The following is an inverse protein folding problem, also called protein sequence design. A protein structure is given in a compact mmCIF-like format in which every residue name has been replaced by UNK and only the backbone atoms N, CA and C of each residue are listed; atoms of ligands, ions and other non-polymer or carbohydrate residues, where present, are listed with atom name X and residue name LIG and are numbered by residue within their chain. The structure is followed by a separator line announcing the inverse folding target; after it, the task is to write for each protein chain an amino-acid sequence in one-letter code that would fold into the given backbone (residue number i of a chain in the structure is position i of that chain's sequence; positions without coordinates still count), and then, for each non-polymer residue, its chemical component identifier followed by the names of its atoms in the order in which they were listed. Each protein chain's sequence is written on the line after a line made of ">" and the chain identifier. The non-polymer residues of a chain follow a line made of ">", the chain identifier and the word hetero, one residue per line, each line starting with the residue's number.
data_IF_833992843017
#
_entry.id   IF_833992843017
#
_cell.length_a   1.000
_cell.length_b   1.000
_cell.length_c   1.000
_cell.angle_alpha   90.00
_cell.angle_beta   90.00
_cell.angle_gamma   90.00
#
_symmetry.space_group_name_H-M   'P 1'
#
loop_
_entity.id
_entity.type
_entity.pdbx_description
1 polymer ?
#
# COMPACT_ATOMS: atom_id res chain seq x y z
N UNK A 1 4.56 6.74 23.73
CA UNK A 1 3.78 6.75 22.52
C UNK A 1 2.76 5.47 22.03
N UNK A 2 1.50 5.23 22.20
CA UNK A 2 0.78 4.21 21.91
C UNK A 2 1.09 3.86 20.71
N UNK A 3 1.75 2.55 20.48
CA UNK A 3 1.98 1.97 18.90
C UNK A 3 0.66 1.86 18.54
N UNK A 4 0.40 1.60 17.11
CA UNK A 4 -1.01 1.03 16.84
C UNK A 4 -0.81 -0.34 16.33
N UNK A 5 -1.18 -1.27 17.61
CA UNK A 5 -1.70 -2.69 17.04
C UNK A 5 -1.79 -2.89 15.42
N UNK A 6 -1.52 -4.11 14.79
CA UNK A 6 -1.68 -4.31 13.28
C UNK A 6 -3.44 -5.06 13.73
N UNK A 7 -3.84 -4.65 13.23
CA UNK A 7 -5.25 -4.98 13.10
C UNK A 7 -5.61 -6.30 12.26
N UNK A 8 -4.54 -6.83 11.28
CA UNK A 8 -4.26 -7.81 10.96
C UNK A 8 -3.91 -8.66 12.06
N UNK A 9 -3.07 -8.98 12.46
CA UNK A 9 -2.48 -9.95 13.35
C UNK A 9 -2.00 -9.73 14.73
N UNK A 10 -2.64 -8.21 15.24
CA UNK A 10 -2.34 -7.85 16.44
C UNK A 10 -1.01 -7.83 16.85
N UNK A 11 0.29 -7.43 15.96
CA UNK A 11 1.37 -6.71 16.63
C UNK A 11 1.76 -6.16 15.78
N UNK A 12 3.22 -5.68 15.83
CA UNK A 12 3.70 -4.28 15.69
C UNK A 12 4.35 -4.43 14.03
N UNK A 13 3.06 -4.30 13.03
CA UNK A 13 3.90 -4.36 11.64
C UNK A 13 3.60 -3.04 11.69
N UNK A 14 2.64 -1.89 11.77
CA UNK A 14 3.00 -0.64 11.82
C UNK A 14 4.02 0.38 12.61
N UNK A 15 4.73 0.77 11.68
CA UNK A 15 5.75 1.34 12.79
C UNK A 15 5.91 3.21 12.18
N UNK A 16 6.82 3.74 13.09
CA UNK A 16 6.49 5.10 12.72
C UNK A 16 7.76 5.45 11.54
N UNK A 17 7.34 6.26 11.14
CA UNK A 17 8.69 6.96 9.61
C UNK A 17 10.15 7.17 10.41
N UNK A 18 10.35 7.49 11.48
CA UNK A 18 11.40 7.25 12.43
C UNK A 18 12.33 6.48 12.36
N UNK A 19 11.89 5.08 11.92
CA UNK A 19 12.21 4.14 12.08
C UNK A 19 12.98 3.72 10.82
N UNK A 20 12.51 4.10 9.88
CA UNK A 20 13.16 4.22 8.22
C UNK A 20 14.59 4.58 8.16
N UNK A 21 15.55 3.26 7.88
CA UNK A 21 16.96 3.62 7.78
C UNK A 21 17.27 4.62 6.46
N UNK A 22 17.91 5.30 7.20
CA UNK A 22 18.81 6.15 5.80
C UNK A 22 18.97 5.50 4.47
N UNK A 23 19.27 3.90 4.50
CA UNK A 23 19.18 3.30 3.03
C UNK A 23 18.79 1.99 3.62
N UNK A 24 17.13 2.05 2.48
CA UNK A 24 16.34 1.24 3.36
C UNK A 24 16.88 0.00 2.17
N UNK A 25 17.67 0.28 1.27
CA UNK A 25 18.04 -1.27 0.60
C UNK A 25 19.12 -2.18 1.28
N UNK A 26 19.79 -1.33 2.43
CA UNK A 26 20.25 -2.05 3.19
C UNK A 26 19.70 -3.23 4.08
N UNK A 27 18.09 -3.39 3.96
CA UNK A 27 17.07 -4.78 4.54
C UNK A 27 17.08 -5.76 4.12
N UNK A 28 17.71 -5.48 2.89
CA UNK A 28 18.04 -6.83 1.80
C UNK A 28 19.20 -7.06 1.56
N UNK A 29 20.39 -6.50 2.12
CA UNK A 29 21.74 -6.55 1.28
C UNK A 29 22.10 -7.79 1.88
N UNK A 30 23.06 -8.96 1.59
CA UNK A 30 23.70 -9.69 1.92
C UNK A 30 24.92 -9.52 2.59
N UNK A 31 25.30 -9.98 3.91
CA UNK A 31 26.44 -9.91 4.71
C UNK A 31 27.35 -10.68 3.74
N UNK A 32 28.84 -10.46 3.84
CA UNK A 32 30.13 -10.99 3.54
C UNK A 32 30.15 -12.82 3.27
N UNK A 33 28.85 -13.41 3.91
CA UNK A 33 28.78 -14.79 3.93
C UNK A 33 27.72 -15.32 3.24
N UNK A 34 27.05 -14.18 2.93
CA UNK A 34 25.98 -14.60 2.03
C UNK A 34 26.38 -15.28 0.28
N UNK A 35 25.61 -16.65 -0.10
CA UNK A 35 25.25 -16.77 -1.02
C UNK A 35 24.49 -16.84 -1.94
N UNK A 36 24.46 -16.21 -3.08
CA UNK A 36 23.60 -16.37 -3.90
C UNK A 36 23.57 -17.12 -5.34
N UNK A 37 22.43 -18.45 -5.14
CA UNK A 37 22.64 -19.28 -6.71
C UNK A 37 21.46 -18.42 -6.99
N UNK A 38 21.48 -18.01 -8.34
CA UNK A 38 20.41 -17.33 -9.38
C UNK A 38 19.60 -18.56 -10.25
N UNK A 39 18.56 -18.98 -9.40
CA UNK A 39 17.75 -20.47 -10.04
C UNK A 39 17.37 -19.99 -11.42
N UNK A 40 17.11 -20.71 -12.13
CA UNK A 40 16.15 -20.42 -13.66
C UNK A 40 14.68 -20.56 -13.30
N UNK A 41 13.85 -19.43 -13.19
CA UNK A 41 12.96 -19.68 -12.97
C UNK A 41 11.60 -20.16 -13.89
N UNK A 42 11.92 -20.74 -15.05
CA UNK A 42 11.20 -21.03 -15.55
C UNK A 42 11.21 -22.71 -15.59
N UNK A 43 12.03 -23.34 -14.97
CA UNK A 43 11.94 -24.71 -14.38
C UNK A 43 12.04 -24.81 -12.99
N UNK A 44 11.32 -26.38 -12.61
CA UNK A 44 11.57 -26.80 -11.17
C UNK A 44 12.65 -26.85 -10.55
N UNK A 45 12.69 -26.13 -9.38
CA UNK A 45 14.37 -25.75 -8.16
C UNK A 45 14.92 -27.15 -8.25
N UNK A 46 16.08 -27.22 -9.04
CA UNK A 46 16.88 -28.32 -8.47
C UNK A 46 17.52 -28.47 -7.53
N UNK A 47 18.05 -29.44 -6.77
CA UNK A 47 19.32 -29.39 -5.66
C UNK A 47 18.45 -29.23 -3.97
N UNK A 48 18.82 -29.66 -3.12
CA UNK A 48 18.76 -28.95 -2.15
C UNK A 48 18.10 -27.03 -1.76
N UNK A 49 17.32 -26.87 -0.56
CA UNK A 49 17.05 -25.81 -0.11
C UNK A 49 17.88 -25.43 0.69
N UNK A 50 18.63 -24.29 0.35
CA UNK A 50 20.00 -24.02 1.20
C UNK A 50 19.29 -23.42 2.52
N UNK A 51 20.13 -23.59 3.74
CA UNK A 51 19.73 -23.35 5.18
C UNK A 51 19.86 -21.72 4.90
N UNK A 52 19.68 -20.40 6.28
CA UNK A 52 19.47 -19.62 6.51
C UNK A 52 21.21 -18.81 6.51
N UNK A 53 21.78 -17.85 5.99
CA UNK A 53 23.29 -17.77 5.63
C UNK A 53 23.44 -17.49 7.73
N UNK A 54 24.29 -18.17 8.18
CA UNK A 54 24.65 -18.25 9.71
C UNK A 54 25.42 -16.93 10.02
N UNK A 55 25.39 -16.07 9.09
CA UNK A 55 25.85 -14.60 9.66
C UNK A 55 24.82 -13.43 9.56
N UNK A 56 24.21 -13.63 9.08
CA UNK A 56 22.91 -12.82 9.27
C UNK A 56 21.48 -13.34 9.29
N UNK A 57 21.00 -14.52 9.25
CA UNK A 57 20.16 -15.00 9.09
C UNK A 57 19.50 -15.19 7.85
N UNK A 58 19.95 -14.52 6.75
CA UNK A 58 18.97 -14.23 5.69
C UNK A 58 19.30 -15.02 4.41
N UNK A 59 18.20 -15.17 3.58
CA UNK A 59 17.86 -16.17 1.93
C UNK A 59 18.20 -15.47 1.24
N UNK A 60 18.43 -15.81 0.20
CA UNK A 60 18.46 -15.60 -1.28
C UNK A 60 17.12 -15.46 -1.89
N UNK A 61 16.11 -14.45 -2.65
CA UNK A 61 14.64 -14.73 -2.79
C UNK A 61 14.78 -15.88 -3.28
N UNK A 62 15.75 -16.85 -4.47
CA UNK A 62 15.48 -17.19 -5.53
C UNK A 62 14.88 -19.22 -4.71
N UNK A 63 16.19 -18.92 -3.28
CA UNK A 63 15.82 -20.13 -2.65
C UNK A 63 14.92 -20.13 -1.58
N UNK A 64 14.59 -19.37 -1.31
CA UNK A 64 12.90 -19.06 -0.40
C UNK A 64 12.18 -19.25 -1.43
N UNK A 65 11.84 -18.98 -2.38
CA UNK A 65 10.68 -19.34 -3.38
C UNK A 65 11.09 -20.83 -3.54
N UNK A 66 12.19 -21.60 -3.84
CA UNK A 66 12.02 -22.76 -3.71
C UNK A 66 11.88 -23.83 -2.83
N UNK A 67 11.72 -23.23 -1.32
CA UNK A 67 11.65 -23.67 -0.50
C UNK A 67 10.30 -23.35 -0.43
N UNK A 68 9.33 -22.37 -0.73
CA UNK A 68 8.34 -22.81 -0.93
C UNK A 68 7.33 -23.94 -1.91
N UNK A 69 8.23 -23.98 -2.82
CA UNK A 69 8.09 -24.98 -3.63
C UNK A 69 7.71 -26.36 -3.33
N UNK A 70 9.18 -26.95 -2.44
CA UNK A 70 9.08 -27.76 -2.07
C UNK A 70 8.14 -28.08 -0.91
N UNK A 71 7.21 -27.44 -0.22
CA UNK A 71 6.39 -27.37 0.36
C UNK A 71 4.82 -27.86 -0.39
N UNK A 72 4.67 -27.39 -1.50
CA UNK A 72 3.65 -27.26 -2.05
C UNK A 72 3.65 -28.05 -3.20
N UNK A 73 4.79 -28.98 -3.68
CA UNK A 73 5.19 -30.37 -3.95
C UNK A 73 4.90 -31.56 -3.35
N UNK A 74 4.80 -31.22 -1.96
CA UNK A 74 4.85 -32.31 -0.89
C UNK A 74 3.76 -32.82 -0.83
N UNK A 75 2.47 -31.81 -0.72
CA UNK A 75 1.30 -31.73 -0.65
C UNK A 75 0.24 -31.97 -1.85
N UNK A 76 0.68 -31.51 -3.22
CA UNK A 76 0.67 -31.57 -4.50
C UNK A 76 1.62 -32.39 -5.48
N UNK A 77 1.46 -33.41 -5.85
CA UNK A 77 2.73 -34.24 -5.98
C UNK A 77 2.81 -33.76 -7.97
N UNK A 78 1.76 -33.09 -7.86
CA UNK A 78 1.74 -32.49 -9.98
C UNK A 78 2.12 -31.33 -9.87
N UNK A 79 2.65 -30.57 -8.70
CA UNK A 79 3.11 -29.27 -8.40
C UNK A 79 4.99 -29.12 -8.70
N UNK A 80 5.40 -30.15 -8.56
CA UNK A 80 7.20 -30.97 -8.57
C UNK A 80 7.24 -30.64 -10.13
N UNK A 81 6.63 -30.61 -11.06
CA UNK A 81 6.99 -30.57 -12.20
C UNK A 81 7.04 -29.05 -12.87
N UNK A 82 6.07 -28.03 -11.97
CA UNK A 82 5.90 -26.34 -11.94
C UNK A 82 7.43 -26.14 -12.07
N UNK A 83 7.16 -24.55 -12.88
CA UNK A 83 8.36 -24.16 -12.58
C UNK A 83 8.05 -23.16 -11.23
N UNK A 84 9.37 -22.34 -10.60
CA UNK A 84 9.56 -22.00 -9.55
C UNK A 84 8.48 -20.61 -9.50
N UNK A 85 8.40 -19.85 -10.84
CA UNK A 85 7.78 -18.82 -10.90
C UNK A 85 6.32 -19.15 -10.37
N UNK A 86 5.46 -20.60 -10.56
CA UNK A 86 4.51 -20.97 -10.33
C UNK A 86 3.77 -20.58 -9.07
N UNK A 87 4.64 -20.86 -7.90
CA UNK A 87 5.06 -20.38 -6.89
C UNK A 87 4.32 -19.74 -6.26
N UNK A 88 3.98 -18.08 -7.23
CA UNK A 88 3.93 -17.31 -6.99
C UNK A 88 4.48 -15.89 -6.80
N UNK A 89 3.87 -14.34 -6.71
CA UNK A 89 4.49 -13.57 -6.41
C UNK A 89 4.95 -13.03 -4.98
N UNK A 90 6.01 -12.83 -4.68
CA UNK A 90 6.75 -12.35 -3.82
C UNK A 90 6.56 -10.92 -3.27
N UNK A 91 5.99 -10.61 -2.71
CA UNK A 91 6.08 -9.20 -2.12
C UNK A 91 6.47 -8.75 -1.09
N UNK A 92 7.81 -7.96 -1.73
CA UNK A 92 8.76 -7.62 -0.30
C UNK A 92 8.15 -6.54 0.45
N UNK A 93 8.49 -6.58 1.95
CA UNK A 93 7.96 -6.01 2.99
C UNK A 93 9.52 -5.66 4.10
N UNK A 94 9.27 -4.60 3.81
CA UNK A 94 9.05 -3.24 3.28
C UNK A 94 9.50 -3.27 1.55
N UNK A 95 8.24 -2.70 1.17
CA UNK A 95 8.31 -2.68 -0.20
C UNK A 95 9.28 -1.54 -0.71
N UNK A 96 10.41 -1.79 -1.34
CA UNK A 96 11.65 -0.87 -1.95
C UNK A 96 11.79 -1.09 -3.18
N UNK A 97 12.16 -0.31 -4.04
CA UNK A 97 12.71 -0.45 -5.44
C UNK A 97 14.10 -1.14 -5.37
N UNK A 98 14.21 -2.37 -5.92
CA UNK A 98 15.63 -3.09 -5.72
C UNK A 98 16.25 -3.34 -7.21
N UNK A 99 17.67 -2.88 -7.34
CA UNK A 99 18.64 -3.34 -8.45
C UNK A 99 18.81 -4.62 -8.49
N UNK A 100 18.69 -5.51 -7.80
CA UNK A 100 19.27 -6.99 -7.32
C UNK A 100 18.52 -7.64 -6.70
N UNK A 101 18.40 -9.01 -7.14
CA UNK A 101 17.33 -9.56 -6.47
C UNK A 101 17.88 -9.68 -4.71
N UNK A 102 16.84 -9.55 -3.67
CA UNK A 102 17.11 -9.61 -2.31
C UNK A 102 17.59 -10.58 -1.61
N UNK A 103 18.24 -10.52 -0.58
CA UNK A 103 18.78 -11.64 0.65
C UNK A 103 17.38 -11.16 1.45
N UNK A 104 16.44 -12.00 2.14
CA UNK A 104 15.10 -12.00 2.55
C UNK A 104 15.46 -12.18 4.16
N UNK A 105 15.37 -11.55 5.20
CA UNK A 105 14.98 -12.05 6.94
C UNK A 105 13.81 -12.80 6.93
N UNK A 106 13.60 -12.69 8.36
CA UNK A 106 12.03 -13.12 8.61
C UNK A 106 11.33 -12.43 8.53
N UNK A 107 9.91 -12.74 8.13
CA UNK A 107 8.79 -11.74 7.96
C UNK A 107 8.94 -10.63 7.04
N UNK A 108 9.59 -10.92 6.35
CA UNK A 108 10.13 -9.96 4.86
C UNK A 108 9.55 -10.23 3.38
N UNK A 109 8.40 -11.01 3.55
CA UNK A 109 7.69 -11.06 2.09
C UNK A 109 6.45 -11.70 2.48
N UNK A 110 5.20 -11.14 1.88
CA UNK A 110 4.07 -11.44 1.48
C UNK A 110 4.01 -12.24 0.28
N UNK A 111 3.31 -13.51 0.64
CA UNK A 111 3.49 -14.21 -0.73
C UNK A 111 1.94 -14.08 -1.44
N UNK A 112 1.75 -13.56 -2.94
CA UNK A 112 0.70 -13.71 -2.97
C UNK A 112 0.19 -15.12 -4.33
N UNK A 113 -0.12 -16.09 -4.12
CA UNK A 113 -0.21 -17.47 -4.78
C UNK A 113 -1.49 -18.28 -5.60
N UNK A 114 -1.90 -18.66 -6.17
CA UNK A 114 -2.98 -19.61 -6.79
C UNK A 114 -2.40 -20.64 -6.42
N UNK A 115 -1.67 -21.22 -6.18
CA UNK A 115 -1.08 -22.90 -6.30
C UNK A 115 -1.18 -23.42 -4.84
N UNK A 116 -1.77 -22.74 -3.47
CA UNK A 116 -1.96 -22.64 -2.26
C UNK A 116 -3.50 -23.00 -1.67
N UNK A 117 -3.09 -24.26 -1.08
CA UNK A 117 -4.98 -24.41 0.20
C UNK A 117 -4.14 -23.62 1.13
N UNK A 118 -5.56 -23.66 2.22
CA UNK A 118 -5.42 -22.74 3.55
C UNK A 118 -4.26 -23.75 4.74
N UNK A 119 -4.17 -25.19 4.58
CA UNK A 119 -3.12 -26.05 4.64
C UNK A 119 -1.90 -26.03 4.51
N UNK A 120 -1.55 -25.35 2.37
CA UNK A 120 -0.52 -25.26 2.15
C UNK A 120 0.41 -23.90 2.86
N UNK A 121 -0.53 -23.17 2.86
CA UNK A 121 -0.11 -21.70 3.52
C UNK A 121 0.34 -21.73 4.74
N UNK A 122 -0.52 -22.75 5.72
CA UNK A 122 0.06 -22.39 7.07
C UNK A 122 1.53 -23.00 7.02
N UNK A 123 1.69 -24.34 6.87
CA UNK A 123 3.17 -24.76 6.28
C UNK A 123 3.89 -23.99 5.98
N UNK A 124 3.85 -23.01 5.27
CA UNK A 124 4.41 -22.40 4.34
C UNK A 124 5.01 -21.19 5.47
N UNK A 125 4.16 -20.84 6.20
CA UNK A 125 3.99 -19.79 7.01
C UNK A 125 4.84 -20.21 8.04
N UNK A 126 4.55 -21.15 8.46
CA UNK A 126 5.26 -22.34 9.68
C UNK A 126 6.97 -22.15 9.49
N UNK A 127 7.01 -23.05 8.22
CA UNK A 127 7.98 -23.56 7.84
C UNK A 127 9.16 -22.45 6.86
N UNK A 128 8.70 -22.14 5.92
CA UNK A 128 9.33 -20.69 5.92
C UNK A 128 9.73 -19.02 6.60
N UNK A 129 10.64 -19.12 7.37
CA UNK A 129 10.87 -17.86 8.03
C UNK A 129 10.72 -16.43 7.27
N UNK A 130 11.13 -16.47 6.19
CA UNK A 130 10.75 -15.01 5.17
C UNK A 130 9.56 -14.87 5.19
N UNK A 131 8.68 -15.92 4.99
CA UNK A 131 7.17 -15.15 4.95
C UNK A 131 6.40 -14.75 6.29
N UNK A 132 6.06 -13.62 6.29
CA UNK A 132 5.39 -13.02 6.85
C UNK A 132 3.48 -13.23 6.48
N UNK A 133 3.10 -13.64 5.32
CA UNK A 133 1.87 -13.87 5.09
C UNK A 133 2.08 -14.69 3.74
N UNK A 134 0.54 -15.26 4.02
CA UNK A 134 0.00 -15.89 1.95
C UNK A 134 -1.39 -15.67 1.48
N UNK A 135 -1.39 -14.80 0.73
CA UNK A 135 -2.60 -14.66 0.08
C UNK A 135 -3.34 -15.15 -1.08
N UNK A 136 -4.18 -15.62 -1.15
CA UNK A 136 -4.67 -16.20 -1.73
C UNK A 136 -5.02 -15.66 -3.19
N UNK A 137 -4.52 -15.40 -3.99
CA UNK A 137 -4.57 -14.45 -5.55
C UNK A 137 -5.93 -15.37 -6.52
N UNK A 138 -6.68 -14.44 -6.02
CA UNK A 138 -8.17 -14.74 -7.14
C UNK A 138 -8.36 -14.48 -8.72
N UNK A 139 -7.23 -13.75 -8.82
CA UNK A 139 -7.43 -13.28 -10.44
C UNK A 139 -7.68 -11.96 -10.13
N UNK A 140 -8.12 -11.31 -9.45
CA UNK A 140 -9.69 -10.50 -9.01
C UNK A 140 -8.36 -9.01 -8.71
N UNK A 141 -8.98 -7.96 -9.14
CA UNK A 141 -7.88 -6.31 -9.04
C UNK A 141 -8.42 -6.02 -7.31
N UNK A 142 -7.83 -6.13 -6.48
CA UNK A 142 -8.25 -5.20 -5.26
C UNK A 142 -9.12 -3.66 -5.16
N UNK A 143 -9.93 -3.70 -4.54
CA UNK A 143 -10.35 -2.49 -4.41
C UNK A 143 -12.25 -2.56 -5.30
N UNK A 144 -12.53 -1.41 -5.75
CA UNK A 144 -13.35 -1.40 -6.46
C UNK A 144 -13.43 -1.31 -8.05
N UNK A 145 -13.78 -2.04 -8.88
CA UNK A 145 -13.72 -2.56 -10.09
C UNK A 145 -13.97 -1.30 -11.10
N UNK A 146 -14.14 -1.69 -12.39
CA UNK A 146 -14.93 -0.68 -13.53
C UNK A 146 -16.37 -0.94 -13.78
N UNK A 147 -16.94 -1.81 -13.45
CA UNK A 147 -18.08 -2.23 -12.71
C UNK A 147 -18.95 -1.75 -11.51
N UNK A 148 -18.01 -1.10 -10.87
CA UNK A 148 -18.71 -0.62 -9.16
C UNK A 148 -18.26 -2.34 -8.30
N UNK A 149 -18.36 -3.19 -8.55
CA UNK A 149 -18.08 -4.22 -8.13
C UNK A 149 -16.87 -4.24 -7.15
N UNK A 150 -17.04 -4.25 -5.98
CA UNK A 150 -15.93 -4.41 -4.71
C UNK A 150 -15.45 -6.03 -4.63
N UNK A 151 -14.17 -6.25 -4.77
CA UNK A 151 -13.26 -7.48 -4.82
C UNK A 151 -11.90 -7.25 -3.67
N UNK A 152 -11.35 -8.11 -3.19
CA UNK A 152 -9.79 -8.47 -2.78
C UNK A 152 -9.66 -10.08 -2.78
N UNK A 153 -8.21 -10.14 -2.76
CA UNK A 153 -7.60 -11.37 -2.33
C UNK A 153 -7.78 -11.78 -1.03
N UNK A 154 -7.52 -13.16 -0.60
CA UNK A 154 -8.20 -13.58 0.76
C UNK A 154 -6.24 -13.87 1.31
N UNK A 155 -6.41 -13.07 2.77
CA UNK A 155 -5.48 -13.27 3.44
C UNK A 155 -5.99 -15.32 3.93
N UNK A 156 -5.03 -15.79 4.04
CA UNK A 156 -5.42 -17.47 4.31
C UNK A 156 -4.21 -17.81 5.29
N UNK A 157 -2.89 -17.06 5.57
CA UNK A 157 -2.07 -17.38 6.51
C UNK A 157 -1.29 -16.21 7.00
N UNK A 158 -1.10 -15.73 7.99
CA UNK A 158 0.09 -15.00 8.54
C UNK A 158 -0.34 -13.31 8.76
N UNK A 159 0.57 -12.81 8.04
CA UNK A 159 -0.18 -11.12 7.72
C UNK A 159 0.31 -10.59 6.23
N UNK A 160 -0.84 -10.16 5.89
CA UNK A 160 -0.19 -9.08 4.44
C UNK A 160 -0.01 -7.80 4.51
N UNK A 161 -0.16 -7.27 5.66
CA UNK A 161 0.12 -5.68 6.23
C UNK A 161 1.47 -5.45 5.80
N UNK A 162 1.99 -4.37 4.43
CA UNK A 162 3.23 -4.41 3.58
C UNK A 162 3.46 -2.66 3.81
N UNK A 163 4.58 -2.16 4.16
CA UNK A 163 4.84 -0.65 4.34
C UNK A 163 5.67 -0.51 2.82
N UNK A 164 5.22 0.16 2.49
CA UNK A 164 5.77 0.75 0.80
C UNK A 164 6.70 2.04 1.22
N UNK A 165 7.81 2.40 0.93
CA UNK A 165 8.58 3.13 1.11
C UNK A 165 8.94 4.22 -0.64
N UNK A 166 8.24 5.54 0.27
CA UNK A 166 8.44 6.42 -1.13
C UNK A 166 9.36 7.62 -0.70
N UNK A 167 10.27 7.87 -1.70
CA UNK A 167 10.90 9.21 -1.77
C UNK A 167 9.69 10.13 -2.10
N UNK A 168 10.09 11.43 -1.35
CA UNK A 168 9.30 12.74 -1.75
C UNK A 168 10.65 14.17 -1.45
N UNK A 169 11.03 14.33 -2.41
CA UNK A 169 12.16 15.55 -2.17
C UNK A 169 13.28 14.93 -1.49
N UNK A 170 13.70 15.38 -0.17
CA UNK A 170 15.11 14.82 0.32
C UNK A 170 14.50 13.53 1.53
N UNK A 171 12.98 13.82 1.45
CA UNK A 171 12.53 12.97 2.47
C UNK A 171 11.92 11.07 1.75
N UNK A 172 11.85 10.59 2.74
CA UNK A 172 11.26 9.37 2.75
C UNK A 172 10.31 9.19 3.58
N UNK A 173 9.16 8.61 3.08
CA UNK A 173 7.61 8.15 3.79
C UNK A 173 7.33 6.48 3.75
N UNK A 174 6.49 6.34 4.56
CA UNK A 174 5.96 4.64 4.51
C UNK A 174 4.14 4.75 4.12
N UNK A 175 3.95 4.02 3.31
CA UNK A 175 2.62 3.64 3.18
C UNK A 175 1.91 2.17 3.61
N UNK A 176 1.24 1.88 4.52
CA UNK A 176 0.88 1.02 4.75
C UNK A 176 -0.40 0.00 4.44
N UNK A 177 -0.55 -0.79 3.77
CA UNK A 177 -1.11 -1.50 3.46
C UNK A 177 -1.97 -3.11 3.52
N UNK A 178 -3.68 -2.98 3.28
CA UNK A 178 -3.00 -4.58 3.01
C UNK A 178 -3.58 -4.97 1.48
N UNK A 179 -2.59 -5.94 1.67
CA UNK A 179 -2.31 -6.12 0.59
C UNK A 179 -3.35 -7.42 -0.29
N UNK A 180 -4.33 -7.79 0.48
CA UNK A 180 -5.17 -8.69 0.00
C UNK A 180 -6.36 -7.62 -0.43
N UNK A 181 -6.92 -6.50 -0.01
CA UNK A 181 -7.89 -5.60 0.41
C UNK A 181 -7.04 -4.51 -0.76
N UNK A 182 -6.04 -4.16 -0.64
CA UNK A 182 -5.50 -2.66 -1.94
C UNK A 182 -4.97 -3.23 -2.54
N UNK A 183 -4.85 -2.18 -3.90
CA UNK A 183 -4.11 -2.34 -5.32
C UNK A 183 -2.62 -2.51 -4.74
N UNK A 184 -1.90 -3.80 -5.39
CA UNK A 184 -0.13 -4.34 -5.26
C UNK A 184 -0.01 -3.23 -6.09
N UNK A 185 0.98 -2.26 -5.80
CA UNK A 185 1.62 -1.09 -6.93
C UNK A 185 3.05 -1.51 -6.42
N UNK A 186 3.94 -2.12 -7.07
CA UNK A 186 5.56 -1.74 -6.75
C UNK A 186 6.30 -0.66 -6.79
N UNK A 187 7.05 -0.63 -5.70
CA UNK A 187 7.77 0.62 -5.74
C UNK A 187 8.69 0.59 -6.74
N UNK A 188 8.83 2.12 -8.10
CA UNK A 188 9.70 2.34 -8.52
C UNK A 188 11.24 3.07 -8.25
N UNK A 189 12.03 3.44 -9.04
CA UNK A 189 12.58 4.33 -8.69
C UNK A 189 12.81 5.36 -8.74
N UNK A 190 11.37 5.91 -9.45
CA UNK A 190 10.52 7.34 -9.51
C UNK A 190 9.63 7.06 -9.61
N UNK A 191 9.06 7.78 -9.06
CA UNK A 191 7.72 7.64 -9.03
C UNK A 191 6.83 9.33 -9.41
N UNK A 192 6.43 9.10 -10.63
CA UNK A 192 5.78 10.82 -11.72
C UNK A 192 4.24 11.17 -10.93
N UNK A 193 3.35 10.13 -10.25
CA UNK A 193 2.56 10.78 -9.77
C UNK A 193 2.78 11.48 -8.61
N UNK A 194 3.66 11.20 -7.66
CA UNK A 194 4.18 12.30 -6.71
C UNK A 194 4.88 13.19 -7.60
N UNK A 195 6.10 13.68 -8.01
CA UNK A 195 6.17 14.31 -9.23
C UNK A 195 5.06 15.22 -9.60
N UNK A 196 4.23 15.21 -10.34
CA UNK A 196 3.27 15.68 -10.62
C UNK A 196 2.07 16.53 -9.28
N UNK A 197 2.38 15.96 -8.59
CA UNK A 197 1.71 16.74 -7.62
C UNK A 197 2.52 17.90 -6.78
N UNK A 198 3.66 16.86 -6.58
CA UNK A 198 4.31 18.14 -5.80
C UNK A 198 4.92 19.51 -6.90
N UNK A 199 4.64 19.62 -8.10
CA UNK A 199 4.75 20.60 -9.22
C UNK A 199 3.31 21.05 -8.69
N UNK A 200 2.34 20.75 -8.86
CA UNK A 200 1.02 21.33 -8.11
C UNK A 200 1.06 22.12 -7.13
N UNK A 201 1.68 21.82 -6.20
CA UNK A 201 1.77 22.13 -4.86
C UNK A 201 2.82 23.36 -4.99
N UNK A 202 3.49 23.07 -5.29
CA UNK A 202 4.43 24.32 -5.26
C UNK A 202 4.18 25.27 -6.13
N UNK A 203 3.52 25.37 -7.32
CA UNK A 203 3.01 26.09 -8.22
C UNK A 203 2.04 26.84 -7.95
N UNK A 204 1.14 26.51 -6.87
CA UNK A 204 -0.26 27.03 -6.94
C UNK A 204 -0.54 27.41 -5.13
N UNK A 205 -0.13 26.31 -5.05
CA UNK A 205 0.15 26.99 -3.16
C UNK A 205 -1.15 26.85 -2.55
N UNK A 206 -1.84 25.67 -2.66
CA UNK A 206 -3.40 25.43 -2.72
C UNK A 206 -3.67 25.81 -1.08
N UNK A 207 -4.54 26.56 -0.56
CA UNK A 207 -5.37 26.14 0.33
C UNK A 207 -5.46 25.23 1.34
N UNK A 208 -6.49 24.18 0.39
CA UNK A 208 -7.30 23.11 0.62
C UNK A 208 -6.64 22.24 -0.55
N UNK A 209 -6.08 20.94 -0.55
CA UNK A 209 -5.67 20.09 -1.47
C UNK A 209 -6.39 18.53 -1.11
N UNK A 210 -7.09 17.88 -1.85
CA UNK A 210 -7.95 16.79 -2.22
C UNK A 210 -7.45 15.91 -3.04
N UNK A 211 -6.99 14.96 -2.17
CA UNK A 211 -6.84 13.46 -3.08
C UNK A 211 -8.35 13.07 -3.21
N UNK A 212 -8.92 12.99 -3.85
CA UNK A 212 -10.17 11.96 -3.96
C UNK A 212 -10.29 10.92 -4.25
N UNK A 213 -9.33 10.18 -4.42
CA UNK A 213 -9.24 8.67 -4.79
C UNK A 213 -8.26 8.02 -4.46
N UNK A 214 -7.64 8.48 -3.12
CA UNK A 214 -6.31 8.66 -2.01
C UNK A 214 -5.73 7.07 -1.94
N UNK A 215 -6.21 6.17 -2.15
CA UNK A 215 -6.45 4.88 -1.55
C UNK A 215 -5.88 4.78 -0.60
N UNK A 216 -4.50 4.06 -0.68
CA UNK A 216 -3.94 4.23 1.19
C UNK A 216 -3.42 5.88 1.61
N UNK A 217 -3.20 6.96 0.57
CA UNK A 217 -3.05 8.20 0.99
C UNK A 217 -1.60 8.40 0.31
N UNK A 218 -1.08 7.68 -0.48
CA UNK A 218 0.20 8.08 -0.79
C UNK A 218 -0.02 9.54 -1.51
N UNK A 219 -0.61 10.22 -2.71
CA UNK A 219 -0.35 11.43 -3.00
C UNK A 219 -0.48 12.55 -2.17
N UNK A 220 -2.09 12.31 -1.00
CA UNK A 220 -1.95 13.30 0.04
C UNK A 220 -1.25 13.72 0.67
N UNK A 221 -0.19 12.12 1.20
CA UNK A 221 0.60 12.78 2.05
C UNK A 221 1.75 13.50 1.25
N UNK A 222 2.40 13.20 0.43
CA UNK A 222 3.32 13.72 -0.38
C UNK A 222 3.05 14.90 -0.84
N UNK A 223 1.60 15.31 -0.86
CA UNK A 223 1.37 17.02 -1.08
C UNK A 223 1.54 17.56 0.38
N UNK A 224 1.11 17.25 1.52
CA UNK A 224 1.12 17.65 2.75
C UNK A 224 2.82 17.43 3.04
N UNK A 225 3.91 16.67 2.92
CA UNK A 225 5.02 17.09 3.04
C UNK A 225 5.64 18.19 2.22
N UNK A 226 5.14 18.05 0.55
CA UNK A 226 5.51 19.44 -0.22
C UNK A 226 5.33 20.26 0.87
N UNK A 227 3.89 20.74 1.21
CA UNK A 227 4.10 22.26 1.80
C UNK A 227 2.08 22.21 1.69
N UNK A 228 1.24 21.55 1.34
CA UNK A 228 -0.09 21.24 1.66
C UNK A 228 -0.55 21.20 3.08
N UNK A 229 -0.92 22.36 3.75
CA UNK A 229 -1.49 22.51 5.12
C UNK A 229 -2.86 22.04 5.48
N UNK A 230 -3.62 22.29 4.76
CA UNK A 230 -5.34 21.47 4.62
C UNK A 230 -5.22 20.26 3.77
N UNK A 231 -5.36 19.22 4.08
CA UNK A 231 -5.42 18.03 2.89
C UNK A 231 -6.38 17.08 3.43
N UNK A 232 -7.64 16.62 2.08
CA UNK A 232 -8.71 16.16 2.77
C UNK A 232 -7.83 14.77 1.67
N UNK A 233 -7.99 13.38 1.86
CA UNK A 233 -7.67 12.24 1.86
C UNK A 233 -9.55 11.38 1.63
N UNK A 234 -9.86 11.23 0.02
CA UNK A 234 -11.26 10.63 0.19
C UNK A 234 -10.56 8.99 -0.39
N UNK A 235 -11.56 8.26 0.05
CA UNK A 235 -12.20 7.09 -1.09
C UNK A 235 -12.97 6.08 -0.78
N UNK A 236 -13.51 5.57 -1.75
CA UNK A 236 -14.99 5.10 -1.22
C UNK A 236 -14.77 3.64 -1.04
N UNK A 237 -13.22 3.23 -1.31
CA UNK A 237 -12.94 1.96 -0.57
C UNK A 237 -12.54 2.00 0.94
N UNK A 238 -13.76 1.13 1.57
CA UNK A 238 -13.37 0.69 3.17
C UNK A 238 -11.76 1.11 3.43
N UNK A 239 -11.43 -0.01 3.11
CA UNK A 239 -9.95 -0.56 3.28
C UNK A 239 -8.81 0.75 3.13
N UNK A 240 -8.66 1.38 1.76
CA UNK A 240 -7.89 2.45 1.66
C UNK A 240 -8.22 3.52 2.26
N UNK A 241 -9.20 4.30 2.74
CA UNK A 241 -10.00 4.77 3.56
C UNK A 241 -9.20 4.86 5.02
N UNK A 242 -9.39 3.63 5.87
CA UNK A 242 -8.60 2.97 7.32
C UNK A 242 -6.93 2.87 6.76
N UNK A 243 -6.67 2.75 5.88
CA UNK A 243 -5.12 2.75 5.81
C UNK A 243 -4.26 3.74 5.37
N UNK A 244 -5.18 4.49 4.44
CA UNK A 244 -4.67 6.19 4.76
C UNK A 244 -4.75 7.15 6.10
N UNK A 245 -6.11 6.89 6.91
CA UNK A 245 -5.48 6.91 8.58
C UNK A 245 -4.49 6.77 9.05
N UNK A 246 -4.44 5.35 8.50
CA UNK A 246 -2.97 4.75 9.60
C UNK A 246 -1.71 5.14 9.24
N UNK A 247 -1.66 5.66 7.95
CA UNK A 247 -0.91 6.02 6.92
C UNK A 247 -0.61 7.54 7.59
N UNK A 248 -1.41 8.52 7.89
CA UNK A 248 -0.91 9.99 8.95
C UNK A 248 -0.61 9.34 9.86
N UNK A 249 -0.97 8.59 10.48
CA UNK A 249 0.07 7.77 12.35
C UNK A 249 1.11 8.00 11.95
N UNK A 250 1.35 7.13 10.98
CA UNK A 250 2.64 6.25 10.82
C UNK A 250 3.52 7.71 10.32
N UNK A 251 2.93 8.35 9.48
CA UNK A 251 3.95 9.59 9.31
C UNK A 251 3.99 11.18 10.06
N UNK A 252 3.16 10.79 10.88
CA UNK A 252 3.16 12.28 12.07
C UNK A 252 3.92 12.91 12.05
N UNK A 253 5.13 12.49 12.50
CA UNK A 253 6.35 12.74 12.66
C UNK A 253 6.95 13.45 11.56
N UNK A 254 6.96 12.89 10.26
CA UNK A 254 7.91 13.94 9.43
C UNK A 254 6.64 14.73 9.15
N UNK A 255 5.62 14.72 8.99
CA UNK A 255 4.24 15.36 8.93
C UNK A 255 4.02 16.60 10.10
N UNK A 256 4.61 16.63 10.70
CA UNK A 256 4.65 17.80 11.84
C UNK A 256 3.18 17.81 12.40
N UNK A 257 2.68 16.71 12.90
CA UNK A 257 1.34 16.50 13.65
C UNK A 257 1.35 16.02 14.37
N UNK A 258 0.56 16.69 15.52
CA UNK A 258 0.23 16.31 17.08
C UNK A 258 0.07 15.27 17.34
N UNK A 259 -1.31 15.06 16.51
CA UNK A 259 -2.77 14.29 17.13
C UNK A 259 -3.09 13.57 15.98
N UNK A 260 -3.52 12.50 15.76
CA UNK A 260 -4.40 11.73 14.92
C UNK A 260 -5.49 11.02 15.76
N UNK A 261 -7.23 11.92 15.42
CA UNK A 261 -7.80 11.28 16.08
C UNK A 261 -8.61 10.24 15.20
N UNK A 262 -8.92 8.91 15.80
CA UNK A 262 -9.58 7.90 14.63
C UNK A 262 -10.92 8.04 15.31
N UNK A 263 -11.79 8.08 14.27
CA UNK A 263 -13.56 8.58 14.59
C UNK A 263 -14.30 7.32 14.18
N UNK A 264 -13.03 6.37 13.07
CA UNK A 264 -13.90 4.99 13.04
C UNK A 264 -13.22 3.38 13.03
N UNK A 265 -13.48 2.65 12.71
CA UNK A 265 -12.58 1.83 12.91
C UNK A 265 -12.61 0.69 11.84
N UNK A 266 -11.72 -0.24 11.47
CA UNK A 266 -11.78 -1.00 10.54
C UNK A 266 -13.06 -1.97 10.44
N UNK A 267 -12.89 -2.30 11.38
CA UNK A 267 -14.40 -3.50 11.63
C UNK A 267 -15.75 -2.65 11.15
N UNK A 268 -16.24 -1.29 12.08
CA UNK A 268 -17.28 -0.91 11.39
C UNK A 268 -17.21 -0.14 9.89
N UNK A 269 -15.88 -0.18 9.45
CA UNK A 269 -16.06 0.85 7.81
C UNK A 269 -16.19 -0.66 6.82
N UNK A 270 -15.83 -1.76 7.52
CA UNK A 270 -16.12 -3.20 6.35
C UNK A 270 -17.61 -3.41 6.36
N UNK A 271 -18.49 -2.75 7.45
CA UNK A 271 -19.95 -2.85 7.09
C UNK A 271 -20.45 -2.40 5.86
N UNK A 272 -19.60 -1.61 5.61
CA UNK A 272 -20.29 -0.91 3.92
C UNK A 272 -18.99 -0.45 3.33
N UNK A 273 -18.67 -1.67 3.05
CA UNK A 273 -17.40 -1.74 2.03
C UNK A 273 -16.96 -0.72 0.90
N UNK A 274 -18.05 -0.11 0.46
CA UNK A 274 -18.00 0.88 -0.83
C UNK A 274 -18.97 1.99 -0.50
N UNK A 275 -18.82 2.99 -0.38
CA UNK A 275 -19.53 4.26 -0.68
C UNK A 275 -19.97 4.63 -1.88
N UNK A 276 -21.11 4.63 -2.05
CA UNK A 276 -22.27 5.29 -3.43
C UNK A 276 -22.65 6.50 -3.52
N UNK A 277 -23.02 6.91 -4.47
CA UNK A 277 -23.46 8.29 -4.36
C UNK A 277 -24.89 8.28 -3.52
N UNK A 278 -24.98 8.99 -3.02
CA UNK A 278 -26.28 9.53 -1.76
C UNK A 278 -26.21 8.75 -0.50
N UNK A 279 -24.90 7.97 -0.50
CA UNK A 279 -24.35 7.83 0.77
C UNK A 279 -23.86 8.86 1.85
N UNK A 280 -24.08 8.80 2.90
CA UNK A 280 -23.45 9.72 4.53
C UNK A 280 -21.96 9.72 4.02
N UNK A 281 -21.21 10.54 4.15
CA UNK A 281 -19.95 10.03 3.92
C UNK A 281 -19.43 9.81 5.34
N UNK A 282 -18.51 9.21 5.69
CA UNK A 282 -18.07 9.10 7.23
C UNK A 282 -16.33 9.57 7.38
N UNK A 283 -16.10 10.32 8.29
CA UNK A 283 -14.93 10.77 8.49
C UNK A 283 -14.33 9.79 9.30
N UNK A 284 -12.95 9.02 9.11
CA UNK A 284 -12.22 8.08 9.56
C UNK A 284 -11.34 8.66 10.02
N UNK A 285 -10.88 9.83 9.92
CA UNK A 285 -9.73 10.42 11.03
C UNK A 285 -9.35 11.71 10.73
N UNK A 286 -9.14 12.54 11.86
CA UNK A 286 -8.20 13.83 11.58
C UNK A 286 -7.14 13.93 12.32
N UNK A 287 -6.21 14.82 11.49
CA UNK A 287 -4.81 14.87 12.23
C UNK A 287 -4.75 16.47 12.53
N UNK A 288 -4.27 17.04 12.92
CA UNK A 288 -4.12 18.63 13.48
C UNK A 288 -2.27 18.73 13.97
N UNK A 289 -2.17 19.39 13.45
CA UNK A 289 -0.42 20.03 13.96
C UNK A 289 -0.79 21.71 13.98
N UNK A 290 0.56 22.29 14.15
CA UNK A 290 0.00 23.99 14.59
C UNK A 290 -0.37 24.62 13.30
N UNK A 291 0.42 23.92 12.29
CA UNK A 291 -0.25 25.11 10.95
C UNK A 291 -0.85 23.78 10.13
N UNK A 292 -1.42 22.97 10.44
CA UNK A 292 -1.53 21.80 9.26
C UNK A 292 -3.51 21.03 10.04
N UNK A 293 -3.96 20.70 9.04
CA UNK A 293 -5.14 20.12 9.28
C UNK A 293 -5.38 19.05 7.81
N UNK A 294 -5.32 17.69 8.58
CA UNK A 294 -5.83 16.16 7.20
C UNK A 294 -6.60 15.62 7.62
N UNK A 295 -7.95 15.78 7.43
CA UNK A 295 -9.06 14.83 6.91
C UNK A 295 -9.34 13.36 6.10
N UNK A 296 -9.46 12.55 6.66
CA UNK A 296 -9.68 11.23 5.92
C UNK A 296 -11.17 10.94 6.29
N UNK A 297 -12.03 10.71 4.83
CA UNK A 297 -12.57 10.46 4.34
C UNK A 297 -13.04 9.02 3.81
N UNK A 298 -14.20 8.57 4.22
CA UNK A 298 -14.67 7.15 3.41
C UNK A 298 -15.75 7.65 2.74
N UNK A 299 -15.76 7.77 1.60
CA UNK A 299 -16.89 8.60 0.95
C UNK A 299 -16.63 8.93 -0.21
N UNK A 300 -18.15 8.87 -0.80
CA UNK A 300 -18.03 9.56 -2.85
C UNK A 300 -17.74 10.31 -3.09
N UNK A 301 -16.95 10.40 -3.91
CA UNK A 301 -16.18 12.01 -4.57
C UNK A 301 -17.01 12.85 -4.79
N UNK A 302 -18.78 13.09 -5.17
CA UNK A 302 -19.36 13.92 -5.35
C UNK A 302 -19.84 14.03 -4.05
N UNK A 303 -19.58 13.77 -3.08
CA UNK A 303 -19.86 14.43 -1.80
C UNK A 303 -19.00 15.28 -1.05
N UNK A 304 -17.60 15.22 -2.17
CA UNK A 304 -16.30 16.66 -1.53
C UNK A 304 -17.15 17.53 -1.81
N UNK A 305 -17.50 18.28 -2.34
CA UNK A 305 -17.78 19.71 -2.70
C UNK A 305 -18.35 20.52 -1.31
N UNK A 306 -19.45 19.21 -1.07
CA UNK A 306 -20.41 19.65 0.64
C UNK A 306 -19.46 19.77 1.46
N UNK A 307 -18.08 19.07 1.54
CA UNK A 307 -17.53 19.15 2.98
C UNK A 307 -15.93 20.30 3.27
N UNK A 308 -15.71 20.74 1.71
CA UNK A 308 -15.07 22.00 1.66
C UNK A 308 -15.83 23.36 1.90
N UNK A 309 -14.82 24.08 3.14
CA UNK A 309 -16.11 24.92 3.84
C UNK A 309 -16.09 25.90 2.65
N UNK A 310 -17.33 26.69 2.58
CA UNK A 310 -17.63 27.67 1.76
C UNK A 310 -16.96 28.51 1.45
N UNK A 311 -16.26 29.32 3.02
CA UNK A 311 -15.05 30.44 2.37
C UNK A 311 -14.02 29.93 1.77
N UNK A 312 -13.78 28.89 1.49
CA UNK A 312 -12.63 28.07 0.94
C UNK A 312 -12.84 27.46 -0.84
N UNK A 313 -13.98 27.63 -1.06
CA UNK A 313 -14.46 26.85 -2.05
C UNK A 313 -13.72 27.57 -3.53
N UNK A 314 -13.04 28.86 -3.68
CA UNK A 314 -12.81 29.21 -4.37
C UNK A 314 -11.33 28.98 -5.17
N UNK A 315 -10.62 27.83 -4.37
CA UNK A 315 -9.32 27.28 -5.12
C UNK A 315 -8.46 26.14 -4.54
N UNK A 316 -9.71 25.11 -4.70
CA UNK A 316 -9.63 23.62 -4.12
C UNK A 316 -8.49 23.00 -5.05
N UNK A 317 -7.51 22.45 -5.06
CA UNK A 317 -6.79 21.79 -6.26
C UNK A 317 -6.66 20.37 -5.59
N UNK A 318 -7.58 19.96 -6.45
CA UNK A 318 -7.85 17.92 -6.53
C UNK A 318 -7.39 17.19 -7.53
N UNK A 319 -6.37 16.02 -6.98
CA UNK A 319 -6.31 15.06 -7.81
C UNK A 319 -6.79 13.75 -7.74
N UNK A 320 -7.00 13.32 -9.30
CA UNK A 320 -7.93 12.46 -9.76
C UNK A 320 -7.14 10.63 -9.95
N UNK A 321 -6.47 10.16 -9.05
CA UNK A 321 -5.90 8.80 -9.29
C UNK A 321 -6.87 7.72 -9.21
N UNK A 322 -7.79 8.00 -10.55
CA UNK A 322 -8.31 6.93 -10.84
C UNK A 322 -8.43 5.90 -11.96
N UNK A 323 -8.98 4.53 -11.61
CA UNK A 323 -8.35 3.43 -12.74
C UNK A 323 -8.87 3.85 -13.97
N UNK A 324 -8.92 3.26 -15.18
CA UNK A 324 -8.87 3.40 -16.63
C UNK A 324 -8.87 4.84 -16.84
N UNK A 325 -7.48 5.54 -16.95
CA UNK A 325 -7.14 6.74 -17.04
C UNK A 325 -6.72 6.75 -18.84
N UNK A 326 -7.16 6.13 -19.72
CA UNK A 326 -6.82 6.04 -20.75
C UNK A 326 -8.10 6.10 -21.31
N UNK A 327 -9.17 6.13 -20.57
CA UNK A 327 -10.60 6.39 -21.27
C UNK A 327 -10.44 8.40 -21.02
N UNK A 328 -10.31 9.07 -21.97
CA UNK A 328 -9.77 10.20 -21.88
C UNK A 328 -11.19 11.18 -21.69
N UNK A 329 -12.25 10.29 -22.16
CA UNK A 329 -13.74 10.70 -22.30
C UNK A 329 -14.53 11.46 -20.82
N UNK A 330 -14.18 10.14 -19.98
CA UNK A 330 -14.58 9.92 -18.58
C UNK A 330 -13.95 11.15 -17.72
N UNK A 331 -12.52 11.23 -18.05
CA UNK A 331 -11.41 11.58 -16.95
C UNK A 331 -11.85 13.20 -17.40
N UNK A 332 -12.31 13.54 -18.92
CA UNK A 332 -12.46 15.08 -18.87
C UNK A 332 -14.03 15.33 -18.22
N UNK A 333 -15.01 14.48 -18.47
CA UNK A 333 -15.66 14.56 -17.50
C UNK A 333 -15.92 15.14 -15.95
N UNK A 334 -15.25 14.32 -15.19
CA UNK A 334 -14.59 14.09 -14.13
C UNK A 334 -14.37 15.70 -13.81
N UNK A 335 -13.72 15.81 -14.48
CA UNK A 335 -12.18 17.59 -14.35
C UNK A 335 -13.64 18.35 -14.74
N UNK A 336 -14.49 18.33 -15.63
CA UNK A 336 -15.28 19.36 -16.04
C UNK A 336 -16.61 18.85 -14.86
N UNK A 337 -16.66 18.14 -14.16
CA UNK A 337 -17.76 17.95 -13.38
C UNK A 337 -17.44 18.85 -11.92
N UNK A 338 -16.09 18.42 -11.73
CA UNK A 338 -15.42 19.44 -10.43
C UNK A 338 -15.28 20.50 -10.35
N UNK A 339 -14.86 21.10 -11.39
CA UNK A 339 -14.41 22.53 -11.77
C UNK A 339 -15.93 23.01 -11.60
N UNK A 340 -16.47 22.97 -12.29
CA UNK A 340 -18.27 23.17 -12.26
C UNK A 340 -18.94 23.45 -11.05
N UNK A 341 -18.34 22.28 -9.80
CA UNK A 341 -19.28 22.07 -8.71
C UNK A 341 -18.35 23.09 -7.44
N UNK A 342 -16.42 23.18 -7.77
CA UNK A 342 -16.04 24.03 -6.41
C UNK A 342 -15.55 25.63 -7.45
N UNK A 343 -15.37 25.70 -8.31
CA UNK A 343 -14.31 26.41 -9.38
C UNK A 343 -13.16 26.30 -9.43
N UNK A 344 -12.68 25.14 -8.45
CA UNK A 344 -11.41 24.84 -7.98
C UNK A 344 -10.41 24.22 -9.48
N UNK A 345 -9.35 23.85 -9.16
CA UNK A 345 -8.72 22.98 -10.11
C UNK A 345 -8.21 21.66 -10.20
N UNK A 346 -8.18 20.85 -11.01
CA UNK A 346 -7.94 19.85 -10.72
C UNK A 346 -7.02 18.80 -11.79
N UNK A 347 -6.73 17.75 -11.80
CA UNK A 347 -6.10 16.93 -12.36
C UNK A 347 -6.02 15.59 -12.50
N UNK A 348 -5.58 14.79 -13.46
CA UNK A 348 -4.65 13.41 -13.33
C UNK A 348 -3.70 13.44 -13.54
N UNK A 349 -3.08 12.97 -12.29
CA UNK A 349 -1.65 12.39 -12.32
C UNK A 349 -0.72 11.68 -12.72
#
# INVERSE_FOLDING_TARGET
>A
MDNISCPVCGGDCIRATDIIPDNPIKIFSPCSRCHADIRDKSLPPSGDVPQPCPGCGRRFIDDVMAHCHSIISEENGSFSAMPVSAVGMPLLSPGIFMLRPPFLGHDSVVLLSKAVSRHIAERIYSEVPEIKGVILDRGILPGIGPNGGAAGNELISGCDVRGDIFPVQKKKFIIYKQQSLCHIEYPKGSNPKIETVRKKILRNNPEIFVDAFCGCGTLGIAASLTGAENVILNDAWYSSAWWSAVNLYANRTLLGIDEVVFRSDLKKLSETPVMHHGDSSVVVAEAFGADRAVQVIHGDYRSLPGIIPDGKKTSPIAVFDVFDKENTARTDELIRWWDGETGGDSFIP
#
